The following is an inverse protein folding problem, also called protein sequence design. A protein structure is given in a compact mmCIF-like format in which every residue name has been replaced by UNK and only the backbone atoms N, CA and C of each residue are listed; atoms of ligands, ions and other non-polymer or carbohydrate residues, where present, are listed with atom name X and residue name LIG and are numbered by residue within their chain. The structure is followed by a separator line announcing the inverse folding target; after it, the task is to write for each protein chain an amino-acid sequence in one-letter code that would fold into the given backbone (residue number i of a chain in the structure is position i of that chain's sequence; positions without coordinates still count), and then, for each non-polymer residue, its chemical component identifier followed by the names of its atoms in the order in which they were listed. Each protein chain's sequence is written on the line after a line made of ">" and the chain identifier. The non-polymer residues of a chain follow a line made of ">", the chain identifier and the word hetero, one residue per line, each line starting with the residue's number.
data_IF_078236605572
#
_entry.id   IF_078236605572
#
_cell.length_a   1.000
_cell.length_b   1.000
_cell.length_c   1.000
_cell.angle_alpha   90.00
_cell.angle_beta   90.00
_cell.angle_gamma   90.00
#
_symmetry.space_group_name_H-M   'P 1'
#
loop_
_entity.id
_entity.type
_entity.pdbx_description
1 polymer ?
#
# COMPACT_ATOMS: atom_id res chain seq x y z
N UNK A 1 -5.20 35.67 13.18
CA UNK A 1 -5.84 34.99 12.35
C UNK A 1 -5.45 33.73 12.63
N UNK A 2 -5.99 32.60 12.94
CA UNK A 2 -5.60 30.74 12.99
C UNK A 2 -5.65 30.27 11.94
N UNK A 3 -4.20 30.23 11.41
CA UNK A 3 -4.18 29.25 9.93
C UNK A 3 -4.88 28.40 10.05
N UNK A 4 -6.64 27.65 9.91
CA UNK A 4 -7.06 26.21 9.73
C UNK A 4 -6.43 25.62 8.37
N UNK A 5 -4.71 24.79 9.21
CA UNK A 5 -4.63 23.84 8.03
C UNK A 5 -5.87 22.68 7.94
N UNK A 6 -6.43 22.23 7.30
CA UNK A 6 -6.86 21.24 6.97
C UNK A 6 -6.03 20.09 7.55
N UNK A 7 -7.30 18.75 7.80
CA UNK A 7 -6.74 18.03 8.72
C UNK A 7 -6.43 16.77 7.63
N UNK A 8 -6.02 15.55 7.52
CA UNK A 8 -5.64 15.10 6.17
C UNK A 8 -6.85 14.46 5.75
N UNK A 9 -7.89 13.89 6.64
CA UNK A 9 -9.25 13.50 5.80
C UNK A 9 -10.05 14.36 5.12
N UNK A 10 -9.65 15.87 5.60
CA UNK A 10 -10.25 16.98 5.07
C UNK A 10 -9.27 17.27 3.43
N UNK A 11 -8.18 17.09 3.83
CA UNK A 11 -7.48 17.17 2.34
C UNK A 11 -7.59 16.48 1.30
N UNK A 12 -7.93 14.78 1.86
CA UNK A 12 -8.72 13.66 1.12
C UNK A 12 -10.22 14.36 0.22
N UNK A 13 -10.88 14.64 1.29
CA UNK A 13 -12.16 15.23 0.44
C UNK A 13 -12.20 16.01 -0.60
N UNK A 14 -11.02 16.92 -0.64
CA UNK A 14 -10.55 17.99 -1.23
C UNK A 14 -9.95 17.68 -2.86
N UNK A 15 -9.48 16.54 -3.13
CA UNK A 15 -8.99 15.90 -4.39
C UNK A 15 -9.66 15.99 -5.57
N UNK A 16 -9.54 15.97 -6.76
CA UNK A 16 -10.40 15.77 -7.82
C UNK A 16 -10.63 14.01 -7.57
N UNK A 17 -9.93 13.19 -7.32
CA UNK A 17 -10.37 12.00 -7.77
C UNK A 17 -11.49 11.72 -6.75
N UNK A 18 -11.43 12.04 -5.33
CA UNK A 18 -12.74 12.23 -4.45
C UNK A 18 -14.08 11.63 -5.18
N UNK A 19 -14.40 12.69 -6.55
CA UNK A 19 -15.57 12.49 -7.10
C UNK A 19 -15.52 11.45 -8.35
N UNK A 20 -14.53 10.63 -8.27
CA UNK A 20 -14.26 9.84 -9.23
C UNK A 20 -15.34 8.18 -9.56
N UNK A 21 -16.12 8.42 -8.31
CA UNK A 21 -16.26 6.89 -7.75
C UNK A 21 -15.84 5.55 -8.11
N UNK A 22 -14.60 5.70 -7.37
CA UNK A 22 -13.86 4.69 -8.02
C UNK A 22 -14.12 3.39 -7.17
N UNK A 23 -13.98 2.05 -7.60
CA UNK A 23 -13.90 1.14 -6.29
C UNK A 23 -13.10 0.82 -5.62
N UNK A 24 -12.41 0.51 -4.34
CA UNK A 24 -11.33 0.31 -3.78
C UNK A 24 -10.51 -0.46 -4.40
N UNK A 25 -10.55 -1.36 -5.69
CA UNK A 25 -9.80 -2.19 -6.60
C UNK A 25 -8.68 -0.79 -7.19
N UNK A 26 -9.78 0.02 -7.87
CA UNK A 26 -9.35 0.99 -8.67
C UNK A 26 -8.20 2.15 -8.15
N UNK A 27 -8.84 2.78 -6.91
CA UNK A 27 -8.17 3.26 -5.74
C UNK A 27 -6.75 2.56 -5.93
N UNK A 28 -6.96 1.90 -5.13
CA UNK A 28 -5.57 0.77 -5.17
C UNK A 28 -4.60 0.27 -6.30
N UNK A 29 -4.71 0.37 -7.02
CA UNK A 29 -4.45 0.18 -8.14
C UNK A 29 -3.14 1.90 -8.90
N UNK A 30 -4.25 2.55 -8.60
CA UNK A 30 -3.34 4.19 -7.91
C UNK A 30 -1.90 4.21 -7.46
N UNK A 31 -2.49 3.62 -6.40
CA UNK A 31 -1.77 3.55 -5.44
C UNK A 31 -0.32 2.22 -6.25
N UNK A 32 -0.62 1.47 -6.21
CA UNK A 32 0.27 0.43 -7.10
C UNK A 32 1.01 0.67 -8.11
N UNK A 33 0.91 1.72 -8.51
CA UNK A 33 1.69 2.06 -10.07
C UNK A 33 2.86 3.28 -9.34
N UNK A 34 2.55 3.80 -7.98
CA UNK A 34 3.10 4.78 -7.86
C UNK A 34 4.36 3.58 -7.15
N UNK A 35 3.46 2.92 -6.14
CA UNK A 35 4.82 1.92 -5.26
C UNK A 35 5.62 1.40 -5.99
N UNK A 36 5.28 0.48 -7.22
CA UNK A 36 5.75 -0.60 -7.93
C UNK A 36 7.29 0.17 -8.55
N UNK A 37 6.97 1.75 -8.99
CA UNK A 37 7.93 2.78 -9.44
C UNK A 37 8.95 2.72 -8.54
N UNK A 38 8.25 3.32 -7.14
CA UNK A 38 9.41 3.74 -5.94
C UNK A 38 10.18 2.32 -5.40
N UNK A 39 9.42 1.44 -5.70
CA UNK A 39 10.15 0.33 -5.09
C UNK A 39 11.29 -0.58 -5.98
N UNK A 40 11.12 -0.10 -7.44
CA UNK A 40 11.96 -0.52 -8.33
C UNK A 40 13.60 1.03 -8.26
N UNK A 41 13.25 1.86 -7.92
CA UNK A 41 14.17 3.36 -7.43
C UNK A 41 15.15 2.77 -6.52
N UNK A 42 14.71 2.24 -5.43
CA UNK A 42 14.84 1.75 -3.89
C UNK A 42 15.83 0.34 -3.80
N UNK A 43 15.61 -0.39 -5.18
CA UNK A 43 16.46 -1.64 -5.44
C UNK A 43 15.69 -2.99 -4.55
N UNK A 44 13.89 -2.43 -3.81
CA UNK A 44 13.39 -3.26 -4.02
C UNK A 44 13.00 -4.26 -5.11
N UNK A 45 12.63 -5.38 -4.74
CA UNK A 45 11.87 -6.38 -5.82
C UNK A 45 10.45 -7.12 -5.22
N UNK A 46 9.47 -7.32 -5.95
CA UNK A 46 8.77 -8.31 -5.59
C UNK A 46 8.45 -9.39 -5.80
N UNK A 47 8.62 -10.35 -4.80
CA UNK A 47 8.78 -11.95 -4.92
C UNK A 47 8.10 -12.67 -5.67
N UNK A 48 6.59 -12.09 -5.57
CA UNK A 48 5.51 -12.85 -5.31
C UNK A 48 4.52 -11.90 -4.89
N UNK A 49 3.33 -11.96 -5.92
CA UNK A 49 1.99 -11.32 -5.80
C UNK A 49 0.32 -12.29 -5.85
N UNK A 50 -0.39 -12.25 -5.70
CA UNK A 50 -1.51 -13.19 -5.92
C UNK A 50 -2.58 -12.77 -5.55
N UNK A 51 -3.59 -13.07 -5.72
CA UNK A 51 -5.44 -13.00 -5.54
C UNK A 51 -5.23 -14.27 -4.53
N UNK A 52 -6.03 -14.05 -3.39
CA UNK A 52 -6.89 -14.92 -2.11
C UNK A 52 -7.78 -15.84 -3.09
N UNK A 53 -7.45 -17.08 -3.33
CA UNK A 53 -8.48 -17.85 -3.35
C UNK A 53 -9.80 -18.81 -3.12
N UNK A 54 -9.14 -19.12 -1.48
CA UNK A 54 -9.69 -19.92 -0.67
C UNK A 54 -8.61 -19.67 0.69
N UNK A 55 -9.60 -19.84 2.12
CA UNK A 55 -8.88 -20.46 3.38
C UNK A 55 -8.83 -21.53 3.35
N UNK A 56 -7.92 -22.31 3.57
CA UNK A 56 -8.15 -23.64 3.78
C UNK A 56 -7.93 -24.25 5.57
N UNK A 57 -7.26 -23.16 6.00
CA UNK A 57 -7.08 -23.27 7.80
C UNK A 57 -7.35 -22.28 8.28
N UNK A 58 -8.08 -21.52 8.88
CA UNK A 58 -8.41 -20.10 9.31
C UNK A 58 -10.23 -19.68 9.09
N UNK A 59 -10.63 -18.93 9.61
CA UNK A 59 -11.54 -18.20 9.57
C UNK A 59 -12.06 -16.98 8.05
N UNK A 60 -12.67 -16.19 8.53
CA UNK A 60 -13.30 -15.03 7.55
C UNK A 60 -12.51 -13.81 7.90
N UNK A 61 -11.63 -13.95 9.11
CA UNK A 61 -10.98 -12.55 9.25
C UNK A 61 -9.80 -12.90 7.88
N UNK A 62 -9.27 -13.78 7.61
CA UNK A 62 -8.04 -14.35 6.38
C UNK A 62 -8.68 -14.03 5.28
N UNK A 63 -9.66 -13.61 5.33
CA UNK A 63 -10.15 -13.58 3.59
C UNK A 63 -9.55 -12.10 3.12
N UNK A 64 -8.50 -12.25 2.44
CA UNK A 64 -7.86 -11.42 1.59
C UNK A 64 -8.05 -10.96 0.49
N UNK A 65 -8.27 -9.71 -0.59
CA UNK A 65 -7.94 -9.36 -1.86
C UNK A 65 -6.96 -10.00 -2.63
N UNK A 66 -5.90 -9.10 -2.04
CA UNK A 66 -4.67 -9.89 -2.67
C UNK A 66 -3.22 -9.76 -1.84
N UNK A 67 -2.25 -10.70 -1.87
CA UNK A 67 -1.29 -10.95 -1.32
C UNK A 67 0.00 -10.81 -1.69
N UNK A 68 1.03 -9.87 -1.28
CA UNK A 68 2.42 -9.49 -1.91
C UNK A 68 3.42 -9.71 -1.20
N UNK A 69 4.09 -10.42 -1.71
CA UNK A 69 5.53 -10.42 -0.99
C UNK A 69 6.53 -9.53 -1.58
N UNK A 70 7.54 -8.83 -0.51
CA UNK A 70 8.81 -7.77 -1.11
C UNK A 70 9.43 -8.23 -0.65
N UNK A 71 10.57 -8.02 -1.17
CA UNK A 71 12.35 -8.06 -0.21
C UNK A 71 12.68 -6.58 -0.60
N UNK A 72 13.27 -6.24 0.37
CA UNK A 72 14.09 -5.01 0.55
C UNK A 72 15.61 -5.15 0.52
N UNK A 73 16.11 -4.69 -0.04
CA UNK A 73 17.55 -4.61 -0.04
C UNK A 73 18.13 -4.38 1.63
N UNK A 74 17.87 -3.97 2.43
CA UNK A 74 17.95 -3.36 3.37
C UNK A 74 16.53 -2.86 4.19
N UNK A 75 16.68 -2.51 5.66
CA UNK A 75 15.17 -1.75 6.55
C UNK A 75 15.37 -0.54 6.23
N UNK A 76 16.37 -0.05 5.53
CA UNK A 76 16.93 1.45 5.42
C UNK A 76 16.45 1.44 4.20
N UNK A 77 16.28 1.32 3.03
CA UNK A 77 15.22 1.03 2.20
C UNK A 77 13.80 1.18 2.10
N UNK A 78 13.22 0.24 3.06
CA UNK A 78 12.08 0.55 3.50
C UNK A 78 11.62 1.37 3.89
N UNK A 79 12.61 2.14 5.14
CA UNK A 79 11.93 3.34 5.77
C UNK A 79 12.59 4.89 4.75
N UNK A 80 13.12 4.24 4.12
CA UNK A 80 13.24 5.60 2.78
C UNK A 80 11.94 5.34 2.28
N UNK A 81 11.30 4.57 1.30
CA UNK A 81 10.42 4.56 0.63
C UNK A 81 9.13 4.88 1.42
N UNK A 82 8.68 5.20 2.87
CA UNK A 82 7.76 5.27 3.99
C UNK A 82 8.01 6.94 3.85
N UNK A 83 9.19 7.12 3.58
CA UNK A 83 9.42 8.72 3.99
C UNK A 83 9.27 9.78 2.71
N UNK A 84 9.60 8.98 1.17
CA UNK A 84 9.64 10.02 -0.13
C UNK A 84 8.02 10.27 -0.08
N UNK A 85 7.92 11.80 -0.37
CA UNK A 85 7.55 12.32 -0.73
C UNK A 85 6.15 11.93 -2.09
N UNK A 86 6.74 11.49 -2.87
CA UNK A 86 5.74 10.51 -4.22
C UNK A 86 4.80 9.29 -3.43
N UNK A 87 5.46 8.68 -2.78
CA UNK A 87 5.02 7.53 -1.84
C UNK A 87 4.09 7.80 -0.87
N UNK A 88 4.41 9.24 -0.25
CA UNK A 88 2.95 9.65 0.67
C UNK A 88 2.07 9.88 0.04
N UNK A 89 2.61 11.07 -0.84
CA UNK A 89 1.34 11.75 -1.84
C UNK A 89 0.43 10.77 -2.38
N UNK A 90 0.72 9.48 -2.63
CA UNK A 90 -0.05 7.93 -2.64
C UNK A 90 -0.67 7.42 -1.52
N UNK A 91 -0.20 7.46 -1.06
CA UNK A 91 -0.71 6.80 0.70
C UNK A 91 -2.62 7.12 0.62
N UNK A 92 -3.34 8.29 0.08
CA UNK A 92 -4.62 8.47 -0.09
C UNK A 92 -5.18 7.35 -0.59
N UNK A 93 -5.16 7.39 -1.88
CA UNK A 93 -5.36 5.87 -3.01
C UNK A 93 -5.14 4.82 -2.24
N UNK A 94 -4.24 4.08 -1.59
CA UNK A 94 -4.22 2.77 -0.50
C UNK A 94 -5.42 3.55 0.67
N UNK A 95 -4.94 4.19 1.40
CA UNK A 95 -6.03 4.41 2.41
C UNK A 95 -7.78 4.47 1.52
N UNK A 96 -8.07 5.16 0.42
CA UNK A 96 -9.50 5.01 0.24
C UNK A 96 -9.45 3.38 -0.73
N UNK A 97 -8.87 3.03 -1.04
CA UNK A 97 -8.41 1.70 -1.73
C UNK A 97 -8.70 0.37 -1.05
N UNK A 98 -8.54 0.80 0.47
CA UNK A 98 -8.19 -1.02 1.77
C UNK A 98 -8.95 -0.66 2.50
N UNK A 99 -10.16 -1.78 2.96
CA UNK A 99 -10.84 -1.79 4.50
C UNK A 99 -9.81 -2.34 5.17
N UNK A 100 -8.64 -3.16 4.93
CA UNK A 100 -8.25 -3.61 5.68
C UNK A 100 -6.63 -3.81 5.07
N UNK A 101 -5.66 -4.21 5.95
CA UNK A 101 -4.32 -4.35 5.72
C UNK A 101 -3.40 -4.87 6.80
N UNK A 102 -2.75 -6.04 6.33
CA UNK A 102 -1.47 -6.16 7.76
C UNK A 102 -0.28 -6.29 6.91
N UNK A 103 0.75 -5.83 7.44
CA UNK A 103 1.82 -5.40 7.05
C UNK A 103 3.09 -6.65 8.34
N UNK A 104 4.04 -7.80 7.34
CA UNK A 104 4.58 -8.43 8.42
C UNK A 104 6.13 -8.45 8.11
N UNK A 105 6.71 -7.96 8.84
CA UNK A 105 8.19 -7.89 8.69
C UNK A 105 8.69 -9.54 8.84
N UNK A 106 9.23 -9.98 8.25
CA UNK A 106 10.08 -11.83 8.29
C UNK A 106 11.19 -11.57 7.92
N UNK A 107 12.26 -12.54 8.39
CA UNK A 107 13.55 -12.48 8.05
C UNK A 107 13.50 -13.51 6.81
N UNK A 108 14.81 -13.38 6.39
CA UNK A 108 14.62 -14.08 5.19
C UNK A 108 14.44 -15.57 5.60
N UNK A 109 13.10 -16.34 4.12
CA UNK A 109 13.18 -17.52 4.62
C UNK A 109 14.09 -18.82 4.38
N UNK A 110 14.94 -19.54 4.91
CA UNK A 110 15.52 -20.50 4.26
C UNK A 110 14.90 -21.85 3.60
N UNK A 111 13.91 -21.41 3.01
CA UNK A 111 13.56 -22.55 1.95
C UNK A 111 14.61 -22.82 1.13
N UNK A 112 15.50 -24.02 0.83
CA UNK A 112 16.07 -24.23 -0.32
C UNK A 112 15.35 -24.93 -1.34
#
# INVERSE_FOLDING_TARGET
>A
MASLTPTPKQLQAMRPEAKENLSGREAYQRYGAVAVQVLDEIGARILWMGQQKLVFIGGAEQEWDDVVCVRYPSRMAFLEMIARHDYLAATYHREAGLERTALLCCSAGSAS
#
